data_IF_281721120155
#
_entry.id   IF_281721120155
#
_cell.length_a   1.000
_cell.length_b   1.000
_cell.length_c   1.000
_cell.angle_alpha   90.00
_cell.angle_beta   90.00
_cell.angle_gamma   90.00
#
_symmetry.space_group_name_H-M   'P 1'
#
loop_
_entity.id
_entity.type
_entity.pdbx_description
1 polymer ?
#
# COMPACT_ATOMS: atom_id res chain seq x y z
N UNK A 1 -2.55 -4.05 5.37
CA UNK A 1 -3.17 -3.57 3.98
C UNK A 1 -2.86 -5.20 3.17
N UNK A 2 -3.50 -5.42 2.24
CA UNK A 2 -3.33 -6.59 1.22
C UNK A 2 -3.53 -5.71 -0.09
N UNK A 3 -2.34 -5.91 -0.80
CA UNK A 3 -1.90 -5.78 -2.44
C UNK A 3 -1.89 -6.29 -3.29
N UNK A 4 -2.57 -6.64 -4.17
CA UNK A 4 -2.45 -7.56 -5.51
C UNK A 4 -2.50 -7.03 -6.51
N UNK A 5 -1.74 -7.19 -7.94
CA UNK A 5 -1.41 -6.51 -9.09
C UNK A 5 -1.70 -4.93 -8.82
N UNK A 6 -1.17 -4.24 -8.28
CA UNK A 6 -1.02 -2.77 -8.13
C UNK A 6 -2.03 -2.83 -7.26
N UNK A 7 -3.39 -2.70 -7.13
CA UNK A 7 -4.35 -2.68 -6.17
C UNK A 7 -4.38 -2.77 -4.78
N UNK A 8 -5.28 -2.46 -3.99
CA UNK A 8 -5.27 -2.42 -2.45
C UNK A 8 -6.84 -3.52 -2.21
N UNK A 9 -6.58 -4.87 -2.28
CA UNK A 9 -7.97 -5.65 -1.53
C UNK A 9 -8.09 -5.48 -0.90
N UNK A 10 -7.65 -4.89 0.21
CA UNK A 10 -8.07 -5.04 2.14
C UNK A 10 -7.43 -3.96 2.42
N UNK A 11 -7.90 -2.92 3.60
CA UNK A 11 -7.35 -1.82 3.95
C UNK A 11 -7.96 -2.13 5.30
N UNK A 12 -7.04 -2.03 6.87
CA UNK A 12 -7.66 -1.46 8.17
C UNK A 12 -8.10 -0.50 8.37
N UNK A 13 -9.12 0.09 9.36
CA UNK A 13 -9.60 1.26 9.70
C UNK A 13 -9.07 2.41 10.38
N UNK A 14 -7.53 2.00 10.35
CA UNK A 14 -6.22 2.95 11.18
C UNK A 14 -5.70 3.42 9.46
N UNK A 15 -5.95 2.64 8.69
CA UNK A 15 -5.16 3.47 7.51
C UNK A 15 -6.13 4.36 6.75
N UNK A 16 -7.90 3.68 6.86
CA UNK A 16 -8.37 4.72 6.13
C UNK A 16 -8.38 5.81 7.00
N UNK A 17 -8.55 5.94 8.17
CA UNK A 17 -7.76 7.45 9.14
C UNK A 17 -6.36 7.94 8.63
N UNK A 18 -5.84 7.32 8.58
CA UNK A 18 -4.60 7.93 8.16
C UNK A 18 -4.54 8.24 6.91
N UNK A 19 -5.13 7.68 5.91
CA UNK A 19 -5.06 8.03 4.15
C UNK A 19 -5.85 9.38 4.09
N UNK A 20 -7.03 9.76 5.22
CA UNK A 20 -8.20 10.00 4.55
C UNK A 20 -8.98 9.77 3.53
N UNK A 21 -9.08 8.79 3.16
CA UNK A 21 -10.19 8.16 2.39
C UNK A 21 -10.78 7.10 2.99
N UNK A 22 -12.20 7.09 2.70
CA UNK A 22 -13.29 6.09 2.97
C UNK A 22 -12.31 4.71 2.90
N UNK A 23 -13.11 3.30 3.39
CA UNK A 23 -12.55 2.07 2.67
C UNK A 23 -12.32 1.97 1.60
N UNK A 24 -13.98 1.96 0.88
CA UNK A 24 -14.81 1.86 -0.26
C UNK A 24 -13.75 2.79 -1.55
N UNK A 25 -13.40 4.02 -1.05
CA UNK A 25 -12.73 4.94 -1.91
C UNK A 25 -11.45 3.90 -1.83
N UNK A 26 -10.27 3.74 -0.67
CA UNK A 26 -9.08 2.95 -1.13
C UNK A 26 -8.79 1.46 -2.01
N UNK A 27 -10.29 0.79 -1.75
CA UNK A 27 -10.17 -0.21 -2.50
C UNK A 27 -10.22 0.33 -4.16
N UNK A 28 -11.09 1.31 -4.59
CA UNK A 28 -11.16 1.43 -5.94
C UNK A 28 -9.94 2.47 -6.60
N UNK A 29 -9.32 2.84 -5.75
CA UNK A 29 -7.93 3.90 -6.21
C UNK A 29 -7.04 2.81 -6.82
N UNK A 30 -6.16 3.48 -7.59
CA UNK A 30 -4.91 3.07 -7.65
C UNK A 30 -3.35 3.35 -6.69
N UNK A 31 -2.89 2.55 -6.54
CA UNK A 31 -1.89 3.18 -6.08
C UNK A 31 -0.62 4.37 -5.91
N UNK A 32 -0.78 4.71 -7.36
CA UNK A 32 -0.02 5.89 -7.76
C UNK A 32 -1.26 7.35 -6.95
N UNK A 33 -2.48 6.99 -7.20
CA UNK A 33 -3.54 8.00 -6.40
C UNK A 33 -2.74 8.46 -5.21
N UNK A 34 -2.52 7.36 -4.08
CA UNK A 34 -1.56 7.62 -2.75
C UNK A 34 -0.29 7.90 -2.79
N UNK A 35 0.31 7.25 -4.20
CA UNK A 35 2.15 7.56 -3.25
C UNK A 35 2.74 8.26 -4.86
N UNK A 36 2.14 8.79 -5.67
CA UNK A 36 2.27 10.31 -6.43
C UNK A 36 3.39 9.27 -7.29
N UNK A 37 4.50 10.97 -6.68
CA UNK A 37 5.90 10.35 -7.37
C UNK A 37 7.13 9.21 -6.74
N UNK A 38 6.34 8.66 -5.60
CA UNK A 38 7.00 7.72 -4.97
C UNK A 38 6.38 6.47 -5.35
N UNK A 39 5.98 6.21 -6.00
CA UNK A 39 4.97 5.01 -6.45
C UNK A 39 6.52 3.93 -7.11
N UNK A 40 7.44 4.42 -7.96
CA UNK A 40 8.13 3.97 -8.36
C UNK A 40 9.13 3.24 -7.03
N UNK A 41 9.59 3.41 -6.22
CA UNK A 41 9.90 3.26 -5.14
C UNK A 41 9.02 2.05 -4.69
N UNK A 42 8.01 2.17 -4.30
CA UNK A 42 6.87 1.44 -3.78
C UNK A 42 6.52 0.60 -4.61
N UNK A 43 6.87 0.34 -6.30
CA UNK A 43 7.05 -0.55 -6.93
C UNK A 43 8.30 -1.53 -6.86
N UNK A 44 9.45 -1.16 -6.61
CA UNK A 44 10.77 -1.64 -6.21
C UNK A 44 10.57 -2.66 -5.26
N UNK A 45 10.13 -1.81 -4.16
CA UNK A 45 10.05 -2.35 -2.24
C UNK A 45 9.29 -3.67 -2.89
N UNK A 46 7.76 -3.70 -3.48
CA UNK A 46 7.12 -4.79 -3.84
C UNK A 46 7.67 -5.99 -4.79
N UNK A 47 8.57 -5.98 -5.61
CA UNK A 47 9.43 -6.41 -5.87
C UNK A 47 10.25 -6.86 -5.08
N UNK A 48 11.09 -6.34 -4.74
CA UNK A 48 12.16 -7.01 -3.36
C UNK A 48 10.97 -8.15 -2.32
N UNK A 49 9.85 -7.65 -2.16
CA UNK A 49 9.51 -8.58 -1.13
C UNK A 49 8.74 -9.64 -1.78
N UNK A 50 8.58 -9.65 -3.08
CA UNK A 50 8.34 -11.00 -3.96
C UNK A 50 9.07 -11.78 -4.12
N UNK A 51 10.63 -11.50 -4.27
CA UNK A 51 11.59 -12.31 -4.20
C UNK A 51 12.14 -13.04 -2.63
N UNK A 52 12.09 -11.85 -2.09
CA UNK A 52 12.64 -11.93 -0.50
C UNK A 52 11.26 -12.85 0.45
N UNK A 53 10.20 -12.90 0.04
CA UNK A 53 9.03 -13.29 0.58
C UNK A 53 8.59 -12.35 1.95
N UNK A 54 9.29 -11.15 2.06
CA UNK A 54 9.06 -10.66 3.43
C UNK A 54 10.23 -8.90 3.43
N UNK A 55 9.81 -7.85 3.79
CA UNK A 55 10.72 -6.53 3.55
C UNK A 55 9.98 -5.43 4.36
N UNK A 56 10.77 -4.39 4.75
CA UNK A 56 10.54 -3.28 5.55
C UNK A 56 11.15 -2.03 4.66
N UNK A 57 10.81 -0.84 4.39
CA UNK A 57 11.24 0.44 4.52
C UNK A 57 10.31 1.69 5.13
N UNK A 58 11.19 2.45 5.30
CA UNK A 58 10.90 3.34 5.77
C UNK A 58 10.71 5.09 4.38
N UNK A 59 11.46 4.74 3.19
CA UNK A 59 11.86 5.71 2.56
C UNK A 59 10.41 6.26 1.65
N UNK A 60 9.15 5.75 1.95
CA UNK A 60 8.02 6.17 1.29
C UNK A 60 7.62 7.23 1.58
N UNK A 61 7.35 8.02 0.76
CA UNK A 61 6.40 9.32 1.37
C UNK A 61 4.79 9.05 0.44
N UNK A 62 3.86 9.04 1.06
CA UNK A 62 2.04 9.14 0.47
C UNK A 62 1.27 10.37 0.75
N UNK A 63 0.47 10.92 -0.23
CA UNK A 63 -0.22 12.12 -0.01
C UNK A 63 -1.72 11.68 0.82
N UNK A 64 -2.19 12.30 1.39
CA UNK A 64 -3.42 11.78 2.01
C UNK A 64 -4.84 12.30 1.26
N UNK A 65 -5.73 12.17 1.16
CA UNK A 65 -7.22 13.07 0.72
C UNK A 65 -6.48 14.53 0.36
N UNK A 66 -6.21 15.04 1.62
CA UNK A 66 -6.52 16.58 1.83
C UNK A 66 -4.87 17.56 0.85
N UNK A 67 -4.80 16.30 0.16
CA UNK A 67 -2.87 16.93 0.10
C UNK A 67 -1.61 16.77 1.02
N UNK A 68 -2.06 16.23 2.26
CA UNK A 68 -1.03 16.46 2.91
C UNK A 68 0.01 15.36 2.99
N UNK A 69 1.38 15.73 3.06
CA UNK A 69 2.33 14.13 2.62
C UNK A 69 2.54 13.89 3.89
N UNK A 70 3.01 12.46 4.26
CA UNK A 70 2.79 11.74 5.03
C UNK A 70 3.92 10.50 5.04
N UNK A 71 5.15 10.58 5.99
CA UNK A 71 6.14 9.53 5.56
C UNK A 71 5.67 8.55 6.55
N UNK A 72 6.34 7.28 5.80
CA UNK A 72 4.97 6.27 5.58
C UNK A 72 6.08 5.05 5.65
N UNK A 73 5.86 3.97 7.17
CA UNK A 73 6.97 3.23 7.76
C UNK A 73 6.11 1.40 7.34
N UNK A 74 6.88 0.84 6.08
CA UNK A 74 6.00 0.09 5.74
C UNK A 74 6.71 -1.33 5.89
N UNK A 75 6.14 -1.88 6.54
CA UNK A 75 6.62 -3.93 6.62
C UNK A 75 5.39 -4.10 5.82
N UNK A 76 6.24 -5.46 4.90
CA UNK A 76 5.29 -6.54 3.68
C UNK A 76 5.74 -7.80 3.94
N UNK A 77 4.51 -8.47 4.06
CA UNK A 77 5.16 -10.02 3.66
C UNK A 77 4.24 -10.36 2.66
N UNK A 78 4.53 -11.43 1.80
CA UNK A 78 3.98 -12.61 0.92
C UNK A 78 3.24 -13.30 1.46
N UNK A 79 1.40 -12.98 1.34
CA UNK A 79 0.70 -13.73 2.13
C UNK A 79 0.29 -15.41 0.82
N UNK A 80 0.60 -16.08 1.49
CA UNK A 80 -0.09 -17.89 0.67
C UNK A 80 -1.23 -17.05 0.29
N UNK A 81 -2.20 -17.29 -0.75
CA UNK A 81 -3.47 -17.57 -0.73
C UNK A 81 -3.73 -18.90 -1.04
N UNK A 82 -4.39 -19.59 -0.11
CA UNK A 82 -5.08 -20.83 -0.32
C UNK A 82 -6.22 -20.83 -1.33
N UNK A 83 -6.49 -21.15 -2.23
CA UNK A 83 -8.04 -20.16 -3.09
C UNK A 83 -9.20 -21.44 -2.40
N UNK A 84 -9.04 -21.86 -0.90
CA UNK A 84 -10.02 -22.84 -0.29
C UNK A 84 -11.48 -21.91 -0.11
N UNK A 85 -12.50 -22.22 -1.41
CA UNK A 85 -13.85 -22.03 -1.57
C UNK A 85 -14.90 -22.28 -0.23
#
# INVERSE_FOLDING_TARGET
MILYKGRILNVNPRASAMYEYSHEELLSLPFSAIYGEAIHKLYAFCDSVGEKGQGWTDELTCTTKSGRPIFCEISASIMGFDGSH
#
